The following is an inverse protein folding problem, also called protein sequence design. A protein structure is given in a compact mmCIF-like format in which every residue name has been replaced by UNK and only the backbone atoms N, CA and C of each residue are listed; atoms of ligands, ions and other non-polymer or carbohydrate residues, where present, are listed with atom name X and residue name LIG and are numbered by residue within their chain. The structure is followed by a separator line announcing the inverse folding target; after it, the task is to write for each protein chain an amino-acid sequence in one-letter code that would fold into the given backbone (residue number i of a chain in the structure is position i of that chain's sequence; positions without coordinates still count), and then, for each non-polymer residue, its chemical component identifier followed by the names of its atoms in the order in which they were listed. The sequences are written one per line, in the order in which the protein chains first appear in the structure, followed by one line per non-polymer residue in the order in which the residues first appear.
data_IF_243971509458
#
_entry.id   IF_243971509458
#
_cell.length_a   1.000
_cell.length_b   1.000
_cell.length_c   1.000
_cell.angle_alpha   90.00
_cell.angle_beta   90.00
_cell.angle_gamma   90.00
#
_symmetry.space_group_name_H-M   'P 1'
#
loop_
_entity.id
_entity.type
_entity.pdbx_description
1 polymer ?
#
# COMPACT_ATOMS: atom_id res chain seq x y z
N UNK A 1 -26.99 -5.32 -3.93
CA UNK A 1 -26.65 -4.22 -3.44
C UNK A 1 -27.02 -2.92 -4.17
N UNK A 2 -27.42 -1.79 -3.25
CA UNK A 2 -27.91 -0.77 -3.50
C UNK A 2 -27.29 0.20 -3.97
N UNK A 3 -26.73 0.10 -5.26
CA UNK A 3 -26.38 0.83 -6.15
C UNK A 3 -25.77 2.26 -6.32
N UNK A 4 -27.23 2.68 -5.60
CA UNK A 4 -27.87 4.40 -5.68
C UNK A 4 -27.59 5.04 -4.87
N UNK A 5 -27.37 4.51 -3.32
CA UNK A 5 -26.47 5.09 -2.26
C UNK A 5 -25.45 6.04 -2.54
N UNK A 6 -25.14 6.84 -1.63
CA UNK A 6 -24.01 7.53 -1.45
C UNK A 6 -23.13 6.40 -0.54
N UNK A 7 -22.37 5.48 -0.97
CA UNK A 7 -21.60 4.72 -0.24
C UNK A 7 -20.00 4.57 -0.34
N UNK A 8 -19.47 4.71 0.54
CA UNK A 8 -17.60 4.72 0.84
C UNK A 8 -17.16 3.64 -0.13
N UNK A 9 -16.40 4.39 -0.95
CA UNK A 9 -15.96 3.48 -1.96
C UNK A 9 -14.97 2.77 -1.45
N UNK A 10 -14.69 0.99 -1.85
CA UNK A 10 -14.21 0.08 -1.47
C UNK A 10 -13.49 -0.59 -2.82
N UNK A 11 -11.86 -1.21 -2.18
CA UNK A 11 -11.80 -1.95 -3.38
C UNK A 11 -12.89 -3.11 -3.98
N UNK A 12 -13.00 -2.82 -5.26
CA UNK A 12 -14.32 -3.77 -5.92
C UNK A 12 -13.91 -5.38 -5.77
N UNK A 13 -12.51 -5.59 -5.72
CA UNK A 13 -11.77 -7.09 -5.77
C UNK A 13 -11.75 -7.37 -4.14
N UNK A 14 -12.21 -6.71 -3.11
CA UNK A 14 -12.12 -6.88 -1.72
C UNK A 14 -13.76 -7.22 -1.61
N UNK A 15 -13.91 -8.39 -1.23
CA UNK A 15 -15.17 -9.28 -1.11
C UNK A 15 -16.01 -8.43 0.19
N UNK A 16 -16.05 -7.34 1.11
CA UNK A 16 -16.39 -7.00 2.26
C UNK A 16 -16.81 -5.14 1.91
N UNK A 17 -17.80 -5.15 2.72
CA UNK A 17 -18.03 -3.07 2.67
C UNK A 17 -16.73 -2.87 3.26
N UNK A 18 -16.92 -1.37 3.21
CA UNK A 18 -15.93 -0.30 4.25
C UNK A 18 -16.17 -0.67 5.45
N UNK A 19 -15.28 -0.55 6.37
CA UNK A 19 -15.56 -0.31 8.05
C UNK A 19 -15.14 0.42 8.30
N UNK A 20 -15.30 1.35 9.29
CA UNK A 20 -14.92 2.50 9.99
C UNK A 20 -14.63 2.05 11.52
N UNK A 21 -13.00 2.69 11.42
CA UNK A 21 -13.01 1.83 13.13
C UNK A 21 -12.22 3.21 13.94
N UNK A 22 -13.34 3.54 14.65
CA UNK A 22 -13.26 4.13 15.94
C UNK A 22 -11.96 4.46 16.72
N UNK A 23 -11.19 3.78 16.44
CA UNK A 23 -9.90 3.85 17.64
C UNK A 23 -9.21 4.35 16.64
N UNK A 24 -8.67 4.40 15.40
CA UNK A 24 -8.12 5.06 14.38
C UNK A 24 -8.49 6.56 13.60
N UNK A 25 -9.54 6.51 14.06
CA UNK A 25 -10.85 7.59 12.83
C UNK A 25 -10.47 7.19 11.95
N UNK A 26 -10.50 6.58 10.89
CA UNK A 26 -9.85 5.70 9.90
C UNK A 26 -11.12 5.00 8.90
N UNK A 27 -11.02 4.68 7.39
CA UNK A 27 -11.95 3.78 7.02
C UNK A 27 -11.13 2.89 6.30
N UNK A 28 -11.19 1.53 6.40
CA UNK A 28 -11.15 0.45 5.68
C UNK A 28 -11.67 0.29 4.78
N UNK A 29 -11.03 0.64 3.51
CA UNK A 29 -11.58 0.45 1.98
C UNK A 29 -10.22 -0.42 1.10
N UNK A 30 -9.30 -1.17 1.75
CA UNK A 30 -8.54 -2.02 0.53
C UNK A 30 -7.94 -1.02 -0.23
N UNK A 31 -7.13 0.06 0.23
CA UNK A 31 -6.42 1.39 -0.32
C UNK A 31 -5.32 1.57 0.56
N UNK A 32 -4.35 1.82 0.50
CA UNK A 32 -3.27 2.40 1.21
C UNK A 32 -2.88 4.09 0.69
N UNK A 33 -3.41 4.70 1.69
CA UNK A 33 -2.92 6.45 1.64
C UNK A 33 -2.05 6.89 1.55
N UNK A 34 -1.25 7.18 0.98
CA UNK A 34 0.31 8.15 1.31
C UNK A 34 0.47 9.45 1.12
N UNK A 35 -0.60 10.29 1.14
CA UNK A 35 -0.37 11.79 1.20
C UNK A 35 -0.52 12.17 2.50
N UNK A 36 0.08 13.18 2.87
CA UNK A 36 0.46 13.48 4.03
C UNK A 36 2.04 13.31 4.83
N UNK A 37 2.47 11.88 4.40
CA UNK A 37 3.65 11.20 4.77
C UNK A 37 4.62 11.77 4.29
N UNK A 38 5.54 12.64 5.45
CA UNK A 38 6.48 13.34 5.13
C UNK A 38 7.52 12.54 5.10
N UNK A 39 7.70 11.02 6.11
CA UNK A 39 9.46 10.38 6.21
C UNK A 39 8.98 8.97 5.68
N UNK A 40 9.30 8.24 5.06
CA UNK A 40 8.98 7.01 5.09
C UNK A 40 10.07 6.11 5.74
N UNK A 41 9.41 4.93 6.31
CA UNK A 41 10.06 3.89 7.25
C UNK A 41 10.50 2.57 7.48
N UNK A 42 11.26 1.91 6.86
CA UNK A 42 11.25 0.91 6.36
C UNK A 42 12.85 -0.10 7.18
N UNK A 43 13.08 -1.22 6.69
CA UNK A 43 13.75 -1.82 7.83
C UNK A 43 15.56 -1.10 7.24
N UNK A 44 15.80 -0.27 6.14
CA UNK A 44 16.63 0.12 6.12
C UNK A 44 17.14 1.71 6.90
N UNK A 45 15.84 2.31 7.42
CA UNK A 45 15.84 3.29 8.12
C UNK A 45 14.77 4.24 7.66
N UNK A 46 15.11 5.43 8.18
CA UNK A 46 14.05 6.26 7.53
C UNK A 46 14.78 7.13 6.94
N UNK A 47 14.04 7.71 5.61
CA UNK A 47 14.19 8.84 4.23
C UNK A 47 13.16 9.67 4.27
N UNK A 48 13.19 10.63 3.79
CA UNK A 48 12.44 11.43 2.61
C UNK A 48 11.41 10.75 2.25
N UNK A 49 9.93 10.92 2.21
CA UNK A 49 8.88 10.39 1.10
C UNK A 49 8.97 10.95 -0.10
N UNK A 50 8.69 10.34 -1.05
CA UNK A 50 8.21 11.25 -2.04
C UNK A 50 6.50 10.49 -2.18
N UNK A 51 5.84 10.87 -0.80
CA UNK A 51 4.66 11.34 -0.71
C UNK A 51 4.32 12.60 -0.12
N UNK A 52 2.87 13.16 -1.43
CA UNK A 52 2.19 14.57 -1.69
C UNK A 52 2.24 14.80 -0.52
N UNK A 53 2.53 15.54 0.26
CA UNK A 53 2.35 16.44 1.33
C UNK A 53 1.38 17.79 1.22
N UNK A 54 1.97 18.28 -0.18
CA UNK A 54 1.00 18.86 -0.93
C UNK A 54 1.23 19.22 -2.40
N UNK A 55 0.53 19.76 -2.79
CA UNK A 55 0.46 19.08 -4.27
C UNK A 55 1.40 20.14 -5.11
N UNK A 56 1.69 21.20 -4.68
CA UNK A 56 2.29 22.49 -5.30
C UNK A 56 3.66 21.83 -5.31
N UNK A 57 4.18 20.70 -4.41
CA UNK A 57 5.31 20.61 -4.56
C UNK A 57 6.09 19.17 -4.82
N UNK A 58 4.70 18.33 -4.90
CA UNK A 58 4.71 16.90 -5.72
C UNK A 58 5.11 16.72 -6.92
N UNK A 59 5.85 15.72 -7.48
CA UNK A 59 5.70 15.63 -8.70
C UNK A 59 4.72 14.70 -9.35
N UNK A 60 4.69 14.78 -10.95
CA UNK A 60 3.16 14.11 -11.07
C UNK A 60 3.48 12.61 -10.46
N UNK A 61 4.89 11.87 -10.73
CA UNK A 61 4.94 10.75 -10.66
C UNK A 61 4.68 10.20 -9.26
N UNK A 62 4.56 10.74 -7.91
CA UNK A 62 4.90 10.63 -6.77
C UNK A 62 3.50 9.67 -6.28
N UNK A 63 3.43 8.42 -5.92
CA UNK A 63 2.39 7.83 -5.50
C UNK A 63 1.78 7.69 -4.80
N UNK A 64 0.25 8.28 -4.52
CA UNK A 64 -0.82 8.67 -3.89
C UNK A 64 -1.46 7.75 -3.25
N UNK A 65 -1.98 6.38 -3.50
CA UNK A 65 -2.84 5.31 -3.25
C UNK A 65 -2.43 4.28 -3.98
N UNK A 66 -2.64 3.17 -3.83
CA UNK A 66 -2.14 1.73 -3.61
C UNK A 66 -3.40 1.22 -3.42
N UNK A 67 -3.66 -0.22 -3.93
CA UNK A 67 -4.58 -1.50 -3.52
C UNK A 67 -3.90 -1.72 -2.33
N UNK A 68 -4.25 -2.02 -1.02
CA UNK A 68 -3.65 -2.75 0.24
C UNK A 68 -2.68 -4.19 -0.14
N UNK A 69 -1.93 -3.98 -1.02
CA UNK A 69 -0.69 -4.73 -0.81
C UNK A 69 0.50 -5.41 0.51
N UNK A 70 -0.27 -5.62 1.12
CA UNK A 70 0.17 -5.81 2.44
C UNK A 70 0.43 -7.31 3.10
N UNK A 71 1.57 -7.71 3.30
CA UNK A 71 1.91 -9.01 4.43
C UNK A 71 2.11 -8.75 5.67
N UNK A 72 0.89 -8.79 6.50
CA UNK A 72 1.07 -8.51 7.79
C UNK A 72 1.18 -9.79 8.91
N UNK A 73 1.84 -9.74 9.70
CA UNK A 73 2.52 -11.00 10.63
C UNK A 73 2.84 -11.87 10.17
N UNK A 74 3.43 -12.08 8.96
CA UNK A 74 4.04 -13.06 7.78
C UNK A 74 3.08 -13.56 7.02
N UNK A 75 1.63 -13.11 7.40
CA UNK A 75 0.94 -13.58 6.32
C UNK A 75 0.23 -12.55 5.52
N UNK A 76 -0.39 -12.54 4.08
CA UNK A 76 -1.07 -12.07 3.15
C UNK A 76 -2.14 -11.80 3.73
N UNK A 77 -2.67 -10.99 4.03
CA UNK A 77 -3.94 -10.73 4.36
C UNK A 77 -3.99 -10.60 6.12
N UNK A 78 -2.52 -10.91 6.90
CA UNK A 78 -2.79 -11.42 8.52
C UNK A 78 -3.09 -12.82 8.42
N UNK A 79 -2.65 -12.95 10.13
CA UNK A 79 -3.40 -13.92 10.34
C UNK A 79 -4.79 -14.09 10.84
N UNK A 80 -5.21 -15.02 10.47
CA UNK A 80 -6.72 -15.87 10.88
C UNK A 80 -6.78 -15.97 12.65
N UNK A 81 -7.66 -15.32 12.87
CA UNK A 81 -8.29 -15.78 14.28
C UNK A 81 -7.75 -15.17 15.51
N UNK A 82 -7.29 -14.15 14.98
CA UNK A 82 -6.61 -12.54 15.62
C UNK A 82 -7.66 -11.64 15.74
N UNK A 83 -7.85 -10.65 16.97
CA UNK A 83 -8.41 -9.48 17.11
C UNK A 83 -8.00 -8.33 16.12
N UNK A 84 -9.07 -8.41 15.29
CA UNK A 84 -9.12 -7.42 14.15
C UNK A 84 -8.52 -7.71 12.76
N UNK A 85 -8.87 -9.28 12.98
CA UNK A 85 -8.04 -10.21 11.15
C UNK A 85 -8.94 -9.29 10.15
N UNK A 86 -10.41 -8.98 10.08
CA UNK A 86 -11.70 -8.40 9.56
C UNK A 86 -10.97 -7.30 8.16
N UNK A 87 -10.02 -6.72 9.09
CA UNK A 87 -9.81 -5.29 7.76
C UNK A 87 -8.66 -5.72 7.21
N UNK A 88 -8.20 -6.91 7.16
CA UNK A 88 -6.78 -7.21 6.69
C UNK A 88 -7.46 -8.63 5.57
N UNK A 89 -8.84 -9.13 5.66
CA UNK A 89 -9.39 -9.82 4.92
C UNK A 89 -9.35 -9.74 3.73
N UNK A 90 -9.23 -11.02 3.00
CA UNK A 90 -8.94 -10.93 1.25
C UNK A 90 -8.41 -9.53 0.56
N UNK A 91 -6.85 -9.48 1.39
CA UNK A 91 -5.65 -8.82 0.95
C UNK A 91 -4.82 -10.32 0.61
N UNK A 92 -4.32 -9.86 -0.56
CA UNK A 92 -4.05 -8.73 -1.79
C UNK A 92 -5.11 -8.79 -2.40
N UNK A 93 -5.51 -7.83 -3.06
CA UNK A 93 -6.97 -7.64 -4.04
C UNK A 93 -6.35 -8.68 -4.79
N UNK A 94 -5.23 -8.29 -5.62
CA UNK A 94 -5.26 -9.34 -6.82
C UNK A 94 -4.15 -10.22 -6.38
N UNK A 95 -4.54 -11.57 -6.58
CA UNK A 95 -3.51 -12.64 -5.93
C UNK A 95 -3.27 -13.85 -7.42
N UNK A 96 -1.98 -14.22 -7.36
CA UNK A 96 -1.80 -15.22 -8.95
C UNK A 96 -2.62 -15.95 -8.66
N UNK A 97 -3.26 -16.52 -9.47
CA UNK A 97 -4.51 -17.54 -9.63
C UNK A 97 -3.59 -18.83 -8.92
N UNK A 98 -2.75 -19.15 -9.13
CA UNK A 98 -1.79 -20.61 -8.37
C UNK A 98 -1.43 -20.35 -6.87
N UNK A 99 -1.35 -19.50 -6.35
CA UNK A 99 -0.55 -19.31 -5.43
C UNK A 99 -1.45 -17.55 -4.59
N UNK A 100 -0.67 -17.38 -2.99
CA UNK A 100 -1.55 -16.22 -2.01
C UNK A 100 -0.23 -15.50 -2.46
N UNK A 101 0.50 -15.19 -3.33
CA UNK A 101 1.02 -14.18 -3.87
C UNK A 101 0.66 -12.84 -4.54
N UNK A 102 0.66 -11.49 -4.58
CA UNK A 102 0.34 -10.51 -5.33
C UNK A 102 0.66 -10.54 -6.48
N UNK A 103 -0.33 -10.77 -7.54
CA UNK A 103 0.08 -10.57 -8.83
C UNK A 103 0.63 -9.23 -9.47
N UNK A 104 0.13 -8.15 -8.67
CA UNK A 104 0.20 -6.68 -8.89
C UNK A 104 -1.07 -5.70 -7.96
N UNK A 105 -0.94 -4.06 -8.37
CA UNK A 105 -2.03 -3.71 -7.96
C UNK A 105 -2.27 -2.02 -8.82
N UNK A 106 -3.20 -1.67 -8.69
CA UNK A 106 -3.31 -0.50 -9.04
C UNK A 106 -3.16 0.70 -8.14
N UNK A 107 -1.73 1.69 -9.05
CA UNK A 107 -1.82 2.84 -8.26
C UNK A 107 -2.24 3.72 -8.98
N UNK A 108 -2.80 4.83 -8.22
CA UNK A 108 -2.83 6.41 -8.28
C UNK A 108 -1.45 7.29 -8.20
N UNK A 109 -1.25 8.05 -9.00
CA UNK A 109 -0.23 9.02 -8.96
C UNK A 109 -0.65 10.60 -8.88
N UNK A 110 0.06 11.40 -8.67
CA UNK A 110 -0.14 12.89 -8.32
C UNK A 110 -0.54 13.59 -9.48
N UNK A 111 -0.67 13.20 -10.82
CA UNK A 111 -1.26 13.30 -11.85
C UNK A 111 -2.45 12.90 -12.27
N UNK A 112 -2.90 12.03 -11.20
CA UNK A 112 -4.38 11.41 -11.25
C UNK A 112 -4.32 10.12 -12.67
N UNK A 113 -3.26 9.98 -12.81
CA UNK A 113 -3.21 8.55 -13.70
C UNK A 113 -2.89 7.27 -12.67
N UNK A 114 -3.67 6.78 -13.28
CA UNK A 114 -4.30 5.18 -12.71
C UNK A 114 -3.48 4.17 -13.73
N UNK A 115 -2.32 3.17 -12.90
CA UNK A 115 -1.96 2.05 -13.58
C UNK A 115 -1.70 0.99 -12.90
N UNK A 116 -1.65 -0.39 -13.77
CA UNK A 116 -1.46 -1.22 -13.09
C UNK A 116 0.33 -1.51 -12.94
N UNK A 117 0.81 -1.93 -11.77
CA UNK A 117 1.83 -2.26 -11.12
C UNK A 117 1.79 -4.13 -10.84
N UNK A 118 3.03 -4.54 -11.31
CA UNK A 118 3.70 -5.96 -10.92
C UNK A 118 4.03 -5.99 -9.56
N UNK A 119 3.74 -6.99 -8.91
CA UNK A 119 4.54 -6.76 -7.40
C UNK A 119 6.17 -6.93 -7.64
N UNK A 120 6.39 -7.60 -8.81
CA UNK A 120 8.15 -7.81 -8.93
C UNK A 120 8.43 -6.19 -8.95
N UNK A 121 7.65 -5.67 -9.34
CA UNK A 121 8.54 -3.73 -9.45
C UNK A 121 8.41 -3.04 -8.19
N UNK A 122 7.62 -3.75 -7.10
CA UNK A 122 7.63 -3.11 -6.06
C UNK A 122 8.28 -2.98 -4.76
N UNK A 123 8.43 -2.54 -4.58
CA UNK A 123 9.11 -2.20 -3.07
C UNK A 123 8.78 -2.11 -1.67
N UNK A 124 9.26 -2.61 -0.55
CA UNK A 124 9.00 -2.14 0.78
C UNK A 124 9.44 -0.79 1.13
N UNK A 125 8.86 0.47 0.76
CA UNK A 125 9.47 1.86 1.10
C UNK A 125 9.07 2.39 2.57
N UNK A 126 7.85 1.97 2.86
CA UNK A 126 7.25 3.06 4.28
C UNK A 126 6.38 1.44 4.47
N UNK A 127 6.35 1.57 6.20
CA UNK A 127 5.10 0.87 6.84
C UNK A 127 5.07 1.61 7.90
N UNK A 128 3.74 1.67 8.99
CA UNK A 128 3.82 2.11 10.29
C UNK A 128 4.32 1.22 11.32
N UNK A 129 5.14 0.03 10.98
CA UNK A 129 6.14 -0.81 11.72
C UNK A 129 7.10 -1.06 10.77
N UNK A 130 8.41 -0.83 11.26
CA UNK A 130 9.50 -1.42 10.01
C UNK A 130 9.89 -2.55 10.85
N UNK A 131 9.62 -3.46 11.74
CA UNK A 131 10.16 -4.80 12.33
C UNK A 131 9.76 -5.36 11.46
N UNK A 132 8.94 -5.52 10.84
CA UNK A 132 8.59 -6.76 9.54
C UNK A 132 7.00 -7.29 9.95
N UNK A 133 6.16 -6.86 11.05
CA UNK A 133 5.18 -7.09 11.01
C UNK A 133 4.15 -6.59 10.08
N UNK A 134 4.26 -5.64 9.60
CA UNK A 134 3.64 -4.78 8.54
C UNK A 134 4.38 -4.66 7.54
N UNK A 135 4.24 -5.11 6.40
CA UNK A 135 5.22 -4.87 5.00
C UNK A 135 4.12 -5.00 4.17
N UNK A 136 4.54 -3.34 3.74
CA UNK A 136 3.42 -2.50 2.44
C UNK A 136 4.21 -2.38 1.22
N UNK A 137 3.98 -3.21 0.01
CA UNK A 137 4.30 -3.05 -1.28
C UNK A 137 3.67 -2.09 -1.97
N UNK A 138 4.62 -1.09 -2.59
CA UNK A 138 4.12 -0.35 -3.65
C UNK A 138 5.43 0.33 -4.36
N UNK A 139 4.81 0.62 -5.80
CA UNK A 139 6.01 0.99 -6.62
C UNK A 139 6.31 2.45 -6.38
N UNK A 140 6.69 3.42 -6.62
CA UNK A 140 7.72 4.66 -7.10
C UNK A 140 8.92 4.55 -7.67
N UNK A 141 8.37 6.00 -8.45
CA UNK A 141 9.97 5.94 -9.38
C UNK A 141 11.15 6.40 -8.58
N UNK A 142 12.52 6.10 -9.03
CA UNK A 142 13.23 6.38 -8.11
C UNK A 142 14.38 7.03 -8.46
N UNK A 143 14.08 7.40 -9.80
CA UNK A 143 14.77 8.74 -10.49
C UNK A 143 15.66 9.65 -9.51
N UNK A 144 14.17 10.11 -8.61
CA UNK A 144 14.73 11.49 -7.53
C UNK A 144 15.15 10.82 -6.16
N UNK A 145 15.29 9.91 -5.93
CA UNK A 145 15.49 9.18 -4.87
C UNK A 145 16.81 9.51 -4.45
N UNK A 146 17.18 9.97 -3.32
CA UNK A 146 18.43 9.92 -2.45
C UNK A 146 19.29 9.05 -2.80
N UNK A 147 20.87 9.11 -2.31
CA UNK A 147 21.85 8.27 -2.63
C UNK A 147 21.62 7.13 -1.67
N UNK A 148 21.47 7.47 -0.28
CA UNK A 148 20.89 6.34 0.16
C UNK A 148 20.17 5.27 0.19
N UNK A 149 19.00 5.58 -0.06
CA UNK A 149 17.67 5.40 -0.06
C UNK A 149 18.00 4.67 -1.47
N UNK A 150 18.60 4.52 -2.71
CA UNK A 150 19.04 4.27 -3.77
C UNK A 150 19.79 2.58 -3.75
N UNK A 151 21.12 3.43 -2.86
CA UNK A 151 21.82 1.91 -2.19
C UNK A 151 20.94 0.58 -1.79
N UNK A 152 19.80 0.95 -1.10
CA UNK A 152 18.99 0.22 -0.37
C UNK A 152 17.63 -0.39 -1.53
N UNK A 153 17.75 -0.37 -2.13
CA UNK A 153 16.52 -0.59 -3.06
C UNK A 153 16.42 -2.34 -3.35
N UNK A 154 17.74 -2.62 -3.61
CA UNK A 154 17.50 -4.25 -3.63
C UNK A 154 17.09 -4.84 -2.39
N UNK A 155 17.77 -4.61 -1.09
CA UNK A 155 17.08 -5.35 0.12
C UNK A 155 15.65 -4.87 -0.19
N UNK A 156 14.97 -3.84 -0.38
CA UNK A 156 13.60 -3.63 -0.20
C UNK A 156 12.70 -4.38 -1.40
N UNK A 157 13.16 -4.61 -2.27
CA UNK A 157 12.18 -5.37 -3.40
C UNK A 157 11.22 -6.33 -2.88
N UNK A 158 10.14 -6.15 -3.58
CA UNK A 158 9.15 -7.27 -3.37
C UNK A 158 10.34 -8.51 -4.03
N UNK A 159 9.54 -9.80 -3.00
CA UNK A 159 9.89 -10.89 -2.95
C UNK A 159 8.56 -11.85 -3.61
N UNK A 160 8.24 -12.38 -4.79
CA UNK A 160 7.36 -13.52 -4.91
C UNK A 160 8.13 -14.32 -3.76
#
# INVERSE_FOLDING_TARGET
VNSNTASIWTCPNRAVLPVFELQYDQWVIGYQFFGGITNWLNPAGTFPSRSPVKSSSAKPTWVLAVDAIMKIDGAWGGVKGVTRDYIYDNMPPHRQASSKLPAGGNQVFMDGSGRWIKFEQMYYLHSWSADGSRIAYFYQDDSDFDDRLKQRLSSLRAKP
#
